data_IF_023455086421
#
_entry.id   IF_023455086421
#
_cell.length_a   1.000
_cell.length_b   1.000
_cell.length_c   1.000
_cell.angle_alpha   90.00
_cell.angle_beta   90.00
_cell.angle_gamma   90.00
#
_symmetry.space_group_name_H-M   'P 1'
#
loop_
_entity.id
_entity.type
_entity.pdbx_description
1 polymer ?
#
# COMPACT_ATOMS: atom_id res chain seq x y z
N UNK A 1 3.74 27.34 16.09
CA UNK A 1 2.19 26.46 16.30
C UNK A 1 2.56 25.43 16.04
N UNK A 2 2.32 24.26 17.73
CA UNK A 2 2.54 23.44 18.10
C UNK A 2 1.23 22.59 17.30
N UNK A 3 1.48 21.32 16.27
CA UNK A 3 0.74 20.51 15.79
C UNK A 3 0.66 19.07 16.57
N UNK A 4 -0.19 18.99 17.08
CA UNK A 4 -0.25 18.18 18.08
C UNK A 4 -0.08 17.19 17.44
N UNK A 5 0.04 15.99 18.20
CA UNK A 5 0.77 14.52 18.32
C UNK A 5 -0.64 14.04 17.47
N UNK A 6 -1.77 14.31 17.82
CA UNK A 6 -2.88 13.32 16.86
C UNK A 6 -3.62 14.13 15.61
N UNK A 7 -3.31 15.58 15.37
CA UNK A 7 -3.52 16.22 13.88
C UNK A 7 -2.23 15.64 13.05
N UNK A 8 -1.24 15.03 13.38
CA UNK A 8 -0.37 14.72 12.43
C UNK A 8 0.03 13.25 12.41
N UNK A 9 -1.23 12.30 13.58
CA UNK A 9 -1.55 11.03 13.02
C UNK A 9 -2.74 10.87 12.15
N UNK A 10 -3.54 12.24 12.19
CA UNK A 10 -4.65 11.67 10.87
C UNK A 10 -4.37 11.98 9.86
N UNK A 11 -2.99 13.54 9.77
CA UNK A 11 -2.95 13.76 8.07
C UNK A 11 -1.99 12.38 7.38
N UNK A 12 -1.01 11.65 8.57
CA UNK A 12 -0.50 10.70 8.11
C UNK A 12 -1.65 9.29 7.48
N UNK A 13 -2.81 8.93 8.42
CA UNK A 13 -3.53 7.93 7.69
C UNK A 13 -4.70 8.27 6.66
N UNK A 14 -4.62 9.91 6.23
CA UNK A 14 -5.22 10.15 5.42
C UNK A 14 -3.99 10.20 4.04
N UNK A 15 -3.20 10.63 4.35
CA UNK A 15 -2.00 10.56 2.95
C UNK A 15 -2.06 8.78 2.76
N UNK A 16 -1.69 7.99 3.91
CA UNK A 16 -1.34 6.55 3.30
C UNK A 16 -2.63 6.13 2.47
N UNK A 17 -4.30 6.25 3.31
CA UNK A 17 -4.91 5.82 2.59
C UNK A 17 -5.23 6.10 1.31
N UNK A 18 -4.70 7.40 0.54
CA UNK A 18 -4.29 7.66 -0.90
C UNK A 18 -3.57 7.18 -1.47
N UNK A 19 -2.30 6.67 -0.76
CA UNK A 19 -1.15 6.27 -1.51
C UNK A 19 -1.31 4.75 -1.42
N UNK A 20 -1.99 4.05 -0.67
CA UNK A 20 -2.56 2.75 -0.81
C UNK A 20 -3.28 2.30 -1.94
N UNK A 21 -4.22 3.48 -2.10
CA UNK A 21 -5.60 3.08 -3.50
C UNK A 21 -4.74 3.52 -4.69
N UNK A 22 -3.72 4.42 -4.65
CA UNK A 22 -2.93 4.52 -5.66
C UNK A 22 -1.98 3.12 -5.78
N UNK A 23 -1.42 2.75 -4.95
CA UNK A 23 -0.41 1.82 -5.65
C UNK A 23 -1.51 0.09 -5.83
N UNK A 24 -2.58 -0.23 -5.09
CA UNK A 24 -3.43 -0.88 -5.69
C UNK A 24 -4.21 -1.07 -6.91
N UNK A 25 -4.23 0.61 -7.30
CA UNK A 25 -4.83 0.62 -8.85
C UNK A 25 -3.50 0.63 -9.53
N UNK A 26 -2.55 0.99 -9.50
CA UNK A 26 -1.21 0.62 -10.51
C UNK A 26 -1.30 -1.05 -10.49
N UNK A 27 -1.47 -1.66 -9.62
CA UNK A 27 -1.55 -2.85 -9.66
C UNK A 27 -2.32 -3.88 -10.21
N UNK A 28 -3.65 -3.55 -10.17
CA UNK A 28 -5.16 -3.95 -10.52
C UNK A 28 -5.28 -4.72 -11.36
N UNK A 29 -4.64 -4.47 -12.67
CA UNK A 29 -4.53 -5.60 -14.15
C UNK A 29 -4.13 -6.39 -13.53
N UNK A 30 -3.20 -6.91 -12.30
CA UNK A 30 -2.22 -8.24 -12.12
C UNK A 30 -3.15 -9.24 -11.61
N UNK A 31 -5.25 -8.57 -11.45
CA UNK A 31 -5.70 -9.23 -10.98
C UNK A 31 -6.86 -10.02 -11.68
N UNK A 32 -6.72 -9.44 -12.68
CA UNK A 32 -7.34 -9.97 -14.15
C UNK A 32 -7.21 -11.32 -14.54
N UNK A 33 -7.81 -12.16 -14.43
CA UNK A 33 -7.84 -13.87 -15.07
C UNK A 33 -6.76 -13.74 -16.69
N UNK A 34 -7.39 -12.75 -17.09
CA UNK A 34 -6.87 -12.32 -18.58
C UNK A 34 -4.98 -11.85 -18.61
N UNK A 35 -4.22 -11.82 -17.57
CA UNK A 35 -3.19 -11.13 -17.24
C UNK A 35 -1.98 -12.51 -18.34
N UNK A 36 -0.97 -11.85 -18.85
CA UNK A 36 -0.57 -12.79 -19.33
C UNK A 36 1.11 -13.29 -18.46
N UNK A 37 0.52 -12.94 -16.60
CA UNK A 37 1.51 -13.08 -15.74
C UNK A 37 1.31 -14.84 -15.31
N UNK A 38 3.19 -15.02 -14.87
CA UNK A 38 3.01 -16.34 -14.42
C UNK A 38 2.18 -17.25 -13.04
N UNK A 39 1.85 -17.54 -12.31
CA UNK A 39 1.09 -18.10 -11.74
C UNK A 39 1.76 -17.62 -10.20
N UNK A 40 3.38 -17.84 -10.36
CA UNK A 40 4.24 -17.10 -9.46
C UNK A 40 3.97 -15.69 -9.28
N UNK A 41 3.76 -14.87 -10.82
CA UNK A 41 4.06 -13.41 -10.20
C UNK A 41 2.90 -13.26 -9.84
N UNK A 42 1.67 -13.99 -10.15
CA UNK A 42 0.08 -13.60 -9.68
C UNK A 42 0.13 -13.35 -7.67
N UNK A 43 0.95 -14.60 -7.57
CA UNK A 43 1.03 -14.67 -5.84
C UNK A 43 1.96 -13.70 -5.76
N UNK A 44 2.95 -13.42 -6.15
CA UNK A 44 3.70 -12.01 -5.60
C UNK A 44 3.06 -10.65 -5.82
N UNK A 45 2.09 -10.87 -6.81
CA UNK A 45 1.49 -9.07 -6.79
C UNK A 45 0.52 -9.88 -5.60
N UNK A 46 -0.69 -10.77 -5.13
CA UNK A 46 -0.69 -10.79 -4.03
C UNK A 46 -0.86 -10.58 -2.90
N UNK A 47 0.57 -10.89 -2.83
CA UNK A 47 1.51 -10.46 -1.36
C UNK A 47 1.89 -9.19 -1.19
N UNK A 48 2.43 -8.75 -2.57
CA UNK A 48 2.43 -7.14 -2.45
C UNK A 48 1.29 -6.40 -1.73
N UNK A 49 -0.02 -6.75 -2.25
CA UNK A 49 -1.51 -5.79 -1.94
C UNK A 49 -1.64 -6.43 -0.75
N UNK A 50 -1.28 -7.28 -0.17
CA UNK A 50 -1.59 -7.54 1.25
C UNK A 50 -0.91 -7.40 1.79
N UNK A 51 0.49 -6.72 1.43
CA UNK A 51 1.88 -6.28 2.29
C UNK A 51 1.02 -4.41 2.22
N UNK A 52 0.43 -4.31 1.68
CA UNK A 52 0.29 -2.52 1.28
C UNK A 52 -1.16 -2.53 1.91
N UNK A 53 -1.76 -3.11 1.99
CA UNK A 53 -3.39 -2.92 3.14
C UNK A 53 -2.59 -3.10 4.02
N UNK A 54 -1.73 -4.08 4.78
CA UNK A 54 -0.87 -4.14 5.96
C UNK A 54 -0.73 -2.64 6.45
N UNK A 55 0.25 -2.13 5.81
CA UNK A 55 0.90 -0.98 6.50
C UNK A 55 -0.22 0.28 6.60
N UNK A 56 -1.34 0.30 6.30
CA UNK A 56 -2.74 1.49 6.59
C UNK A 56 -2.77 1.25 8.24
N UNK A 57 -3.43 -0.55 8.24
CA UNK A 57 -3.13 -0.40 9.17
C UNK A 57 -2.55 -0.23 11.06
N UNK A 58 -1.50 -0.53 10.48
CA UNK A 58 -0.10 -0.79 11.23
C UNK A 58 0.30 0.75 11.66
N UNK A 59 -0.46 1.52 11.34
CA UNK A 59 -0.44 3.40 11.77
C UNK A 59 -0.54 3.16 13.17
N UNK A 60 0.56 3.48 13.56
CA UNK A 60 0.56 3.49 15.21
C UNK A 60 1.14 4.94 15.62
N UNK A 61 1.88 5.61 14.68
CA UNK A 61 2.40 6.74 15.36
C UNK A 61 3.33 7.61 13.84
N UNK A 62 3.70 8.73 13.87
CA UNK A 62 4.24 9.66 13.17
C UNK A 62 5.69 8.85 12.55
N UNK A 63 5.66 7.86 12.39
CA UNK A 63 6.80 6.97 11.87
C UNK A 63 7.18 7.23 10.13
N UNK A 64 8.05 7.54 9.65
CA UNK A 64 8.01 7.57 7.91
C UNK A 64 7.39 6.21 7.69
N UNK A 65 6.35 6.28 6.74
CA UNK A 65 5.58 5.19 6.18
C UNK A 65 6.36 4.54 4.95
N UNK A 66 6.80 3.19 5.26
CA UNK A 66 7.56 2.45 4.22
C UNK A 66 6.65 1.83 3.94
N UNK A 67 6.60 1.71 1.76
CA UNK A 67 6.01 0.73 1.23
C UNK A 67 6.55 -0.03 0.29
N UNK A 68 5.75 -1.36 0.72
CA UNK A 68 6.41 -2.20 -0.24
C UNK A 68 6.74 -2.08 -1.86
N UNK A 69 8.32 -2.37 -2.33
CA UNK A 69 8.63 -2.32 -3.84
C UNK A 69 7.78 -3.48 -4.33
N UNK A 70 6.56 -2.83 -5.56
CA UNK A 70 6.12 -4.09 -6.45
C UNK A 70 7.09 -4.90 -7.16
N UNK A 71 6.83 -5.98 -7.00
CA UNK A 71 7.33 -7.03 -7.86
C UNK A 71 8.11 -6.57 -9.29
N UNK A 72 9.09 -6.65 -9.63
CA UNK A 72 9.36 -7.04 -11.20
C UNK A 72 8.82 -7.54 -12.35
N UNK A 73 7.99 -6.86 -13.68
CA UNK A 73 7.27 -7.63 -14.10
C UNK A 73 8.33 -8.66 -15.23
#
# INVERSE_FOLDING_TARGET
>A
MEIKSEDMLQYHIGWAKSERNKLLKETDWTQLNDCELSAEKVNEYSEYRKAVRQVVRDIIDTTPIVWPTPPTS
#
